data_IF_178318596976
#
_entry.id   IF_178318596976
#
_cell.length_a   1.000
_cell.length_b   1.000
_cell.length_c   1.000
_cell.angle_alpha   90.00
_cell.angle_beta   90.00
_cell.angle_gamma   90.00
#
_symmetry.space_group_name_H-M   'P 1'
#
loop_
_entity.id
_entity.type
_entity.pdbx_description
1 polymer ?
#
# COMPACT_ATOMS: atom_id res chain seq x y z
N UNK A 1 -6.61 -0.06 20.92
CA UNK A 1 -6.17 0.90 20.07
C UNK A 1 -7.74 0.61 18.93
N UNK A 2 -8.18 1.60 18.31
CA UNK A 2 -9.32 1.45 17.25
C UNK A 2 -8.63 1.25 15.46
N UNK A 3 -8.84 1.04 14.76
CA UNK A 3 -8.45 0.04 13.74
C UNK A 3 -7.80 1.22 12.51
N UNK A 4 -8.22 2.33 12.72
CA UNK A 4 -7.56 3.71 12.27
C UNK A 4 -6.17 3.97 13.19
N UNK A 5 -6.21 3.62 14.37
CA UNK A 5 -4.70 3.66 14.92
C UNK A 5 -3.54 2.83 14.99
N UNK A 6 -4.20 1.73 14.69
CA UNK A 6 -3.87 0.59 14.20
C UNK A 6 -2.91 0.57 13.09
N UNK A 7 -3.92 1.22 12.02
CA UNK A 7 -3.77 1.57 10.84
C UNK A 7 -2.41 2.66 10.52
N UNK A 8 -2.53 3.76 11.41
CA UNK A 8 -1.56 4.78 11.42
C UNK A 8 -0.22 4.60 11.99
N UNK A 9 -0.43 3.74 13.16
CA UNK A 9 0.52 3.00 13.37
C UNK A 9 1.61 2.46 12.72
N UNK A 10 1.04 1.08 12.09
CA UNK A 10 1.43 0.18 11.23
C UNK A 10 2.42 0.96 10.05
N UNK A 11 1.56 2.42 9.28
CA UNK A 11 2.65 3.01 8.12
C UNK A 11 3.40 3.82 9.03
N UNK A 12 3.52 4.11 10.22
CA UNK A 12 4.39 4.97 10.90
C UNK A 12 5.77 4.00 11.06
N UNK A 13 5.34 3.37 11.48
CA UNK A 13 6.48 2.01 11.79
C UNK A 13 7.52 1.72 10.27
N UNK A 14 6.09 1.10 9.52
CA UNK A 14 7.00 1.31 8.15
C UNK A 14 7.60 1.96 7.33
N UNK A 15 7.28 3.18 7.33
CA UNK A 15 7.99 4.09 7.08
C UNK A 15 9.48 4.88 7.44
N UNK A 16 9.49 4.84 8.99
CA UNK A 16 10.89 4.52 9.76
C UNK A 16 11.30 3.31 9.26
N UNK A 17 10.66 2.03 9.13
CA UNK A 17 11.88 0.64 8.96
C UNK A 17 12.55 0.71 7.38
N UNK A 18 11.55 1.26 6.56
CA UNK A 18 11.85 1.45 5.11
C UNK A 18 12.39 2.42 4.74
N UNK A 19 12.74 3.66 5.77
CA UNK A 19 13.43 4.66 5.36
C UNK A 19 13.10 5.63 4.22
N UNK A 20 11.34 5.51 4.16
CA UNK A 20 10.90 6.32 2.63
C UNK A 20 11.13 7.97 3.38
N UNK A 21 10.93 8.37 2.46
CA UNK A 21 11.06 9.71 2.10
C UNK A 21 10.37 11.01 1.16
N UNK A 22 10.26 12.20 0.29
CA UNK A 22 9.62 12.77 0.03
C UNK A 22 9.46 11.84 -1.21
N UNK A 23 8.16 11.84 -2.08
CA UNK A 23 8.40 11.43 -3.67
C UNK A 23 8.65 9.64 -3.34
N UNK A 24 8.48 9.17 -1.95
CA UNK A 24 8.20 7.75 -1.96
C UNK A 24 7.24 7.04 -2.26
N UNK A 25 6.79 5.93 -2.87
CA UNK A 25 5.26 5.02 -2.81
C UNK A 25 5.48 4.37 -2.22
N UNK A 26 4.20 4.20 -1.07
CA UNK A 26 3.38 2.82 -0.18
C UNK A 26 2.38 2.63 -1.01
N UNK A 27 2.88 1.55 -1.50
CA UNK A 27 1.54 0.36 -1.66
C UNK A 27 0.81 -0.21 -0.55
N UNK A 28 -0.81 0.15 -0.67
CA UNK A 28 -1.15 -0.93 0.37
C UNK A 28 -2.50 -1.42 -0.36
N UNK A 29 -2.16 -2.94 0.00
CA UNK A 29 -3.17 -3.51 -0.31
C UNK A 29 -4.42 -3.97 0.93
N UNK A 30 -5.82 -3.38 1.12
CA UNK A 30 -6.52 -3.68 1.85
C UNK A 30 -8.11 -4.55 1.61
N UNK A 31 -8.33 -5.43 2.65
CA UNK A 31 -9.40 -6.24 2.70
C UNK A 31 -10.55 -5.34 3.62
N UNK A 32 -11.21 -4.66 3.75
CA UNK A 32 -11.88 -4.21 4.50
C UNK A 32 -13.37 -5.14 5.01
N UNK A 33 -13.31 -6.56 4.62
CA UNK A 33 -14.24 -7.58 4.91
C UNK A 33 -13.22 -8.16 5.79
N UNK A 34 -12.25 -8.53 5.60
CA UNK A 34 -11.18 -9.18 6.57
C UNK A 34 -11.03 -8.52 7.99
N UNK A 35 -10.80 -6.77 8.12
CA UNK A 35 -10.86 -6.04 9.20
C UNK A 35 -11.80 -5.81 10.02
N UNK A 36 -13.15 -6.66 9.46
CA UNK A 36 -14.39 -6.60 10.22
C UNK A 36 -14.20 -7.97 10.67
N UNK A 37 -13.82 -9.10 10.07
CA UNK A 37 -13.74 -10.09 10.43
C UNK A 37 -14.37 -11.24 9.67
N UNK A 38 -14.53 -10.73 8.41
CA UNK A 38 -15.64 -11.86 7.31
C UNK A 38 -14.29 -12.03 6.45
N UNK A 39 -14.96 -13.01 5.59
CA UNK A 39 -13.58 -13.31 4.61
C UNK A 39 -14.15 -12.37 3.56
N UNK A 40 -12.65 -11.96 2.49
CA UNK A 40 -12.42 -11.23 1.91
C UNK A 40 -13.56 -11.49 0.53
N UNK A 41 -13.93 -9.77 0.23
CA UNK A 41 -14.74 -9.55 -0.15
C UNK A 41 -15.99 -9.75 -0.34
N UNK A 42 -16.67 -10.24 0.79
CA UNK A 42 -18.33 -10.39 1.27
C UNK A 42 -18.91 -9.45 1.91
N UNK A 43 -17.90 -8.66 2.75
CA UNK A 43 -18.73 -7.98 3.71
C UNK A 43 -17.94 -5.89 3.52
N UNK A 44 -18.57 -5.84 2.38
CA UNK A 44 -17.68 -4.58 1.39
C UNK A 44 -18.11 -3.18 2.60
N UNK A 45 -17.34 -2.43 3.27
CA UNK A 45 -17.45 -1.22 4.04
C UNK A 45 -16.80 -0.30 4.22
N UNK A 46 -17.99 0.80 3.05
CA UNK A 46 -16.69 2.15 2.20
C UNK A 46 -16.51 2.70 3.37
N UNK A 47 -17.59 2.89 5.11
CA UNK A 47 -16.90 3.89 5.87
C UNK A 47 -15.29 3.25 6.89
N UNK A 48 -15.49 2.04 6.73
CA UNK A 48 -14.09 1.60 7.09
C UNK A 48 -12.75 1.83 6.04
N UNK A 49 -13.37 1.13 4.81
CA UNK A 49 -12.45 2.27 3.63
C UNK A 49 -11.63 3.54 4.26
N UNK A 50 -13.00 4.43 4.07
CA UNK A 50 -12.35 5.65 4.17
C UNK A 50 -11.34 6.29 5.52
N UNK A 51 -12.24 5.43 6.50
CA UNK A 51 -11.32 5.88 7.75
C UNK A 51 -9.80 5.01 8.07
N UNK A 52 -9.70 3.57 6.88
CA UNK A 52 -8.28 3.65 7.14
C UNK A 52 -7.14 4.24 6.01
N UNK A 53 -8.00 4.79 4.85
CA UNK A 53 -7.41 6.09 3.85
C UNK A 53 -7.12 7.25 5.00
N UNK A 54 -7.40 8.06 5.44
CA UNK A 54 -7.76 8.81 6.58
C UNK A 54 -6.70 8.62 7.12
N UNK A 55 -6.37 7.72 7.93
CA UNK A 55 -5.42 7.44 8.94
C UNK A 55 -3.88 7.21 8.19
N UNK A 56 -3.80 6.56 7.43
CA UNK A 56 -2.79 6.45 6.53
C UNK A 56 -2.74 7.30 5.98
N UNK A 57 -3.25 8.40 5.00
CA UNK A 57 -2.89 9.30 4.64
C UNK A 57 -1.94 10.60 5.69
N UNK A 58 -2.61 10.58 7.12
CA UNK A 58 -2.26 11.71 7.53
C UNK A 58 -0.78 11.25 8.29
N UNK A 59 -0.28 10.23 7.93
CA UNK A 59 1.27 9.68 8.28
C UNK A 59 1.99 10.14 7.12
N UNK A 60 1.26 9.99 5.88
CA UNK A 60 2.19 10.13 4.47
C UNK A 60 2.07 11.00 4.16
N UNK A 61 1.39 12.25 4.26
CA UNK A 61 1.09 13.78 3.74
C UNK A 61 1.86 14.28 4.38
N UNK A 62 2.34 14.52 5.58
CA UNK A 62 3.38 15.63 5.99
C UNK A 62 5.04 15.14 5.80
N UNK A 63 4.86 13.59 5.24
CA UNK A 63 6.07 13.18 4.99
C UNK A 63 6.53 13.22 3.19
N UNK A 64 5.56 13.94 2.96
CA UNK A 64 5.84 13.66 1.38
C UNK A 64 5.79 12.82 0.40
N UNK A 65 4.84 11.29 1.39
CA UNK A 65 4.91 9.93 0.73
C UNK A 65 3.64 9.96 -0.05
N UNK A 66 3.79 8.83 -1.00
CA UNK A 66 2.13 9.04 -1.65
C UNK A 66 1.97 7.65 -1.66
N UNK A 67 0.41 7.43 -1.11
CA UNK A 67 -0.42 6.06 -1.49
C UNK A 67 -0.74 5.50 -2.28
N UNK A 68 -0.28 4.33 -3.01
CA UNK A 68 -0.77 3.60 -4.17
C UNK A 68 -1.69 2.49 -3.24
N UNK A 69 -2.69 3.01 -3.28
CA UNK A 69 -4.03 1.65 -3.07
C UNK A 69 -4.15 0.93 -4.40
N UNK A 70 -4.15 -0.37 -3.34
CA UNK A 70 -4.50 -1.73 -4.47
C UNK A 70 -5.36 -1.86 -5.13
N UNK A 71 -6.19 -2.03 -6.23
CA UNK A 71 -7.84 -2.75 -6.25
C UNK A 71 -7.70 -4.65 -5.88
N UNK A 72 -9.10 -4.88 -6.60
CA UNK A 72 -9.34 -6.46 -6.60
C UNK A 72 -8.84 -6.68 -7.63
N UNK A 73 -9.08 -8.09 -8.07
CA UNK A 73 -9.03 -8.77 -9.16
C UNK A 73 -9.56 -8.43 -9.94
N UNK A 74 -11.19 -8.07 -9.80
CA UNK A 74 -12.33 -7.59 -10.97
C UNK A 74 -11.84 -6.50 -11.64
N UNK A 75 -10.41 -5.38 -10.99
CA UNK A 75 -10.14 -4.63 -11.56
C UNK A 75 -8.42 -4.90 -12.32
N UNK A 76 -8.60 -6.20 -12.03
CA UNK A 76 -6.99 -6.59 -12.54
C UNK A 76 -5.63 -6.28 -11.29
N UNK A 77 -6.14 -5.88 -10.33
CA UNK A 77 -5.38 -5.48 -8.97
C UNK A 77 -4.34 -4.04 -9.56
N UNK A 78 -5.09 -3.28 -10.41
CA UNK A 78 -4.44 -1.76 -10.72
C UNK A 78 -4.68 -1.37 -9.55
N UNK A 79 -3.84 0.14 -9.56
CA UNK A 79 -3.53 0.89 -8.20
C UNK A 79 -4.11 1.94 -8.89
N UNK A 80 -4.55 2.68 -7.97
CA UNK A 80 -5.04 4.44 -7.19
C UNK A 80 -4.00 5.05 -7.03
N UNK A 81 -3.89 5.91 -7.46
CA UNK A 81 -2.56 6.56 -7.31
C UNK A 81 -2.74 8.27 -7.56
N UNK A 82 -2.11 9.29 -7.09
CA UNK A 82 -1.71 10.99 -7.12
C UNK A 82 -1.44 10.43 -8.79
N UNK A 83 -1.59 11.17 -9.83
CA UNK A 83 -1.04 11.59 -11.16
C UNK A 83 0.42 11.99 -11.08
N UNK A 84 0.47 13.14 -9.87
CA UNK A 84 2.19 13.30 -9.78
C UNK A 84 2.82 12.20 -8.62
N UNK A 85 2.31 11.33 -8.52
CA UNK A 85 3.14 10.38 -7.93
C UNK A 85 4.19 9.12 -9.47
N UNK A 86 3.35 9.19 -10.34
CA UNK A 86 3.54 8.43 -11.31
C UNK A 86 4.18 9.07 -12.59
N UNK A 87 4.48 10.09 -13.25
CA UNK A 87 3.88 11.30 -14.12
C UNK A 87 4.96 10.34 -15.56
N UNK A 88 5.51 9.41 -15.58
CA UNK A 88 5.63 8.84 -16.76
C UNK A 88 5.12 7.36 -17.11
N UNK A 89 3.74 7.15 -16.26
CA UNK A 89 2.70 5.98 -16.72
C UNK A 89 1.84 6.11 -17.01
N UNK A 90 1.16 5.55 -18.03
CA UNK A 90 -0.02 5.55 -19.00
C UNK A 90 -1.12 5.40 -18.16
N UNK A 91 -2.07 6.22 -17.78
CA UNK A 91 -3.50 5.67 -16.74
C UNK A 91 -4.24 4.54 -17.61
N UNK A 92 -4.95 4.00 -17.01
CA UNK A 92 -6.07 3.47 -17.86
C UNK A 92 -7.91 3.70 -16.67
N UNK A 93 -8.15 3.48 -17.55
CA UNK A 93 -9.56 4.30 -17.94
C UNK A 93 -10.80 3.39 -16.74
N UNK A 94 -10.75 3.42 -15.49
CA UNK A 94 -11.62 2.81 -14.93
C UNK A 94 -11.63 4.02 -13.41
N UNK A 95 -12.92 3.80 -12.74
CA UNK A 95 -12.79 4.24 -11.19
C UNK A 95 -13.58 3.20 -10.43
N UNK A 96 -12.75 3.05 -9.00
CA UNK A 96 -13.01 1.44 -8.52
C UNK A 96 -14.54 2.10 -8.10
N UNK A 97 -15.29 0.91 -7.67
CA UNK A 97 -16.64 0.76 -7.09
C UNK A 97 -16.15 -0.03 -5.76
N UNK A 98 -16.98 -0.04 -4.79
CA UNK A 98 -16.52 -0.69 -3.37
C UNK A 98 -16.77 -2.36 -3.52
N UNK A 99 -17.40 -3.00 -4.98
CA UNK A 99 -17.76 -4.29 -5.68
C UNK A 99 -16.48 -4.68 -6.48
N UNK A 100 -16.07 -3.42 -7.28
CA UNK A 100 -15.26 -3.68 -7.91
C UNK A 100 -13.99 -2.86 -7.92
N UNK A 101 -12.65 -3.35 -7.27
CA UNK A 101 -11.67 -1.82 -6.41
C UNK A 101 -11.61 -2.59 -5.27
N UNK A 102 -12.68 -2.43 -4.72
CA UNK A 102 -12.62 -2.22 -2.72
C UNK A 102 -13.01 -1.55 -2.53
N UNK A 103 -13.80 -1.02 -1.14
CA UNK A 103 -13.74 0.32 -0.33
C UNK A 103 -12.44 1.16 -0.17
N UNK A 104 -11.69 0.00 0.08
CA UNK A 104 -10.32 1.22 0.33
C UNK A 104 -9.65 1.81 -0.98
N UNK A 105 -9.86 1.31 -2.40
CA UNK A 105 -9.45 1.78 -3.37
C UNK A 105 -10.62 2.85 -4.05
N UNK A 106 -11.24 2.74 -3.60
CA UNK A 106 -12.94 3.84 -3.99
C UNK A 106 -12.74 4.80 -3.30
N UNK A 107 -11.88 4.68 -1.95
CA UNK A 107 -11.74 5.62 -0.43
C UNK A 107 -10.44 6.46 -1.28
N UNK A 108 -9.98 6.57 -1.46
CA UNK A 108 -8.77 6.48 -1.61
C UNK A 108 -8.50 7.54 -2.85
N UNK A 109 -9.62 6.84 -4.42
CA UNK A 109 -9.50 7.49 -5.66
C UNK A 109 -10.61 8.57 -4.97
N UNK A 110 -11.24 8.88 -4.17
CA UNK A 110 -12.78 10.21 -3.44
C UNK A 110 -11.61 10.89 -2.30
N UNK A 111 -10.26 10.60 -2.19
CA UNK A 111 -9.75 11.08 -1.44
C UNK A 111 -8.39 12.10 -2.29
N UNK A 112 -8.05 11.53 -2.91
CA UNK A 112 -6.88 11.75 -4.13
C UNK A 112 -7.27 13.46 -5.03
N UNK A 113 -6.34 14.28 -5.40
CA UNK A 113 -6.72 15.67 -5.66
C UNK A 113 -6.84 15.16 -7.35
N UNK A 114 -5.82 14.49 -7.87
CA UNK A 114 -5.79 13.89 -9.35
C UNK A 114 -5.52 12.32 -9.53
N UNK A 115 -6.48 12.05 -9.03
CA UNK A 115 -6.04 10.25 -8.57
C UNK A 115 -6.35 9.89 -10.47
N UNK A 116 -5.73 8.81 -10.67
CA UNK A 116 -5.50 7.79 -11.64
C UNK A 116 -5.11 6.74 -11.12
N UNK A 117 -5.84 6.08 -11.97
CA UNK A 117 -5.40 4.11 -12.12
C UNK A 117 -4.28 3.79 -12.85
N UNK A 118 -3.47 2.52 -12.77
CA UNK A 118 -2.18 2.68 -13.43
C UNK A 118 -2.32 0.81 -13.25
N UNK A 119 -1.97 0.12 -14.37
CA UNK A 119 -2.06 -0.85 -14.10
C UNK A 119 -0.58 -1.23 -13.41
N UNK A 120 0.09 -0.70 -13.14
CA UNK A 120 1.86 -1.39 -12.63
C UNK A 120 2.43 -0.04 -12.22
N UNK A 121 3.37 -0.45 -10.88
CA UNK A 121 4.08 0.27 -10.56
C UNK A 121 4.87 -0.11 -10.00
N UNK A 122 5.89 0.52 -9.43
CA UNK A 122 7.34 0.15 -8.33
C UNK A 122 7.42 1.21 -7.28
N UNK A 123 6.85 0.32 -6.32
CA UNK A 123 6.32 0.83 -5.25
C UNK A 123 7.84 0.76 -4.03
N UNK A 124 7.99 1.85 -2.56
CA UNK A 124 9.02 1.71 -2.29
C UNK A 124 8.84 0.57 -1.07
N UNK A 125 8.11 0.36 -0.21
CA UNK A 125 7.18 -0.27 0.27
C UNK A 125 5.69 -1.06 0.43
N UNK A 126 5.67 -1.49 1.11
CA UNK A 126 3.44 -1.59 1.10
C UNK A 126 3.18 -3.03 2.41
N UNK A 127 2.39 -2.28 2.88
CA UNK A 127 1.49 -2.80 3.85
C UNK A 127 0.38 -3.90 2.91
N UNK A 128 0.45 -5.23 3.28
CA UNK A 128 -0.96 -5.97 3.21
C UNK A 128 -1.88 -6.37 4.04
N UNK A 129 -2.83 -6.03 4.41
CA UNK A 129 -3.99 -5.69 5.03
C UNK A 129 -5.16 -7.22 4.85
N UNK A 130 -4.83 -8.20 5.22
CA UNK A 130 -6.37 -8.61 5.06
C UNK A 130 -5.76 -10.07 3.86
N UNK A 131 -4.37 -10.08 3.43
CA UNK A 131 -4.01 -10.91 2.42
C UNK A 131 -3.85 -10.74 1.28
N UNK A 132 -4.22 -9.80 0.61
CA UNK A 132 -4.36 -9.25 -0.48
C UNK A 132 -3.34 -9.38 -1.84
N UNK A 133 -2.19 -9.52 -1.16
CA UNK A 133 -1.33 -10.06 -2.16
C UNK A 133 -0.45 -8.79 -2.77
N UNK A 134 0.39 -7.82 -2.27
CA UNK A 134 1.00 -6.34 -2.82
C UNK A 134 2.31 -6.64 -3.66
N UNK A 135 2.97 -7.80 -3.52
CA UNK A 135 4.45 -8.04 -3.67
C UNK A 135 4.66 -7.88 -5.33
N UNK A 136 3.82 -7.83 -6.34
CA UNK A 136 3.99 -7.41 -7.60
C UNK A 136 4.20 -6.06 -7.73
N UNK A 137 4.19 -5.51 -7.29
CA UNK A 137 4.20 -3.61 -6.90
C UNK A 137 4.94 -3.35 -6.19
N UNK A 138 5.87 -4.43 -5.82
CA UNK A 138 7.50 -3.68 -5.33
C UNK A 138 8.29 -3.57 -6.07
N UNK A 139 9.07 -2.56 -5.83
CA UNK A 139 10.71 -3.10 -6.54
C UNK A 139 11.27 -4.09 -6.06
N UNK A 140 12.16 -4.81 -6.85
CA UNK A 140 13.14 -6.25 -6.01
C UNK A 140 14.29 -4.96 -5.96
N UNK A 141 14.57 -5.21 -4.70
CA UNK A 141 14.14 -6.44 -3.80
C UNK A 141 13.08 -6.58 -2.54
N UNK A 142 11.74 -6.96 -2.81
CA UNK A 142 10.96 -6.78 -1.61
C UNK A 142 12.16 -8.42 -0.25
N UNK A 143 11.82 -7.06 1.48
CA UNK A 143 12.18 -7.45 2.13
C UNK A 143 10.76 -7.39 3.46
N UNK A 144 10.50 -8.80 4.33
CA UNK A 144 9.64 -8.69 5.05
C UNK A 144 10.28 -7.47 5.64
N UNK A 145 9.38 -7.02 6.50
CA UNK A 145 9.07 -6.27 7.64
C UNK A 145 8.47 -6.82 9.07
N UNK A 146 8.93 -6.54 9.82
CA UNK A 146 8.20 -7.23 11.03
C UNK A 146 7.95 -5.87 11.85
N UNK A 147 6.64 -5.44 12.07
CA UNK A 147 5.87 -4.37 12.71
C UNK A 147 5.18 -4.96 14.20
N UNK A 148 5.17 -3.71 15.02
CA UNK A 148 4.79 -4.17 16.58
C UNK A 148 3.45 -4.49 16.43
N UNK A 149 2.53 -4.42 15.11
CA UNK A 149 1.53 -5.39 14.80
C UNK A 149 1.22 -6.28 14.19
N UNK A 150 0.24 -7.31 14.20
CA UNK A 150 0.11 -8.89 13.31
C UNK A 150 -0.80 -8.34 12.25
N UNK A 151 -1.75 -7.88 12.80
CA UNK A 151 -3.23 -7.61 12.75
C UNK A 151 -3.43 -5.84 12.41
N UNK A 152 -4.77 -5.62 11.61
CA UNK A 152 -5.17 -4.49 11.92
C UNK A 152 -6.71 -4.69 11.47
N UNK A 153 -7.60 -4.78 13.15
CA UNK A 153 -9.04 -5.47 13.23
C UNK A 153 -8.37 -6.76 13.56
N UNK A 154 -9.02 -7.42 12.46
CA UNK A 154 -9.27 -9.10 12.19
C UNK A 154 -8.28 -9.30 11.48
N UNK A 155 -7.89 -8.33 10.40
CA UNK A 155 -7.33 -8.74 9.61
C UNK A 155 -5.53 -9.10 9.61
N UNK A 156 -5.05 -10.06 9.08
CA UNK A 156 -3.83 -10.34 9.37
C UNK A 156 -2.84 -8.98 8.23
N UNK A 157 -1.71 -8.51 9.35
CA UNK A 157 -0.38 -7.46 8.50
C UNK A 157 0.70 -7.66 8.14
N UNK A 158 0.89 -8.21 6.88
CA UNK A 158 1.96 -8.28 6.54
C UNK A 158 2.82 -6.97 5.87
N UNK A 159 3.99 -7.21 6.24
CA UNK A 159 4.84 -5.09 5.53
C UNK A 159 6.57 -5.47 5.06
N UNK A 160 6.14 -4.93 4.02
CA UNK A 160 7.47 -4.99 2.97
C UNK A 160 8.32 -3.92 2.85
N UNK A 161 9.69 -4.01 3.16
CA UNK A 161 10.44 -2.76 2.24
C UNK A 161 11.26 -3.16 0.81
N UNK A 162 11.69 -2.11 0.63
CA UNK A 162 12.66 -2.56 -0.45
C UNK A 162 14.30 -2.53 -0.06
N UNK A 163 14.77 -3.21 -1.14
CA UNK A 163 16.60 -2.87 -0.81
C UNK A 163 17.27 -2.85 -3.02
N UNK A 164 17.96 -2.38 -2.53
CA UNK A 164 18.91 -2.65 -3.92
C UNK A 164 19.29 -4.26 -4.16
N UNK A 165 19.23 -5.00 -5.69
CA UNK A 165 19.55 -6.06 -5.96
C UNK A 165 21.13 -6.09 -5.86
N UNK A 166 21.62 -7.72 -4.69
CA UNK A 166 22.91 -8.05 -5.05
C UNK A 166 23.48 -7.90 -6.57
N UNK A 167 24.21 -7.60 -6.85
CA UNK A 167 24.59 -7.75 -8.54
C UNK A 167 25.92 -8.16 -8.26
N UNK A 168 26.54 -8.96 -9.18
CA UNK A 168 27.88 -9.50 -9.25
C UNK A 168 28.30 -10.99 -8.80
N UNK A 169 29.65 -11.11 -8.82
CA UNK A 169 30.18 -12.27 -7.93
C UNK A 169 30.91 -12.32 -6.76
N UNK A 170 31.71 -13.29 -7.05
CA UNK A 170 32.87 -13.64 -5.51
C UNK A 170 33.18 -12.11 -5.14
N UNK A 171 33.47 -11.69 -6.10
CA UNK A 171 34.48 -10.42 -5.99
C UNK A 171 33.87 -9.15 -5.95
N UNK A 172 32.83 -9.17 -5.88
CA UNK A 172 31.89 -8.05 -5.57
C UNK A 172 31.65 -7.11 -4.04
N UNK A 173 32.13 -6.44 -3.97
CA UNK A 173 31.78 -5.13 -3.17
C UNK A 173 30.31 -4.68 -2.89
N UNK A 174 29.72 -4.61 -1.58
CA UNK A 174 28.13 -4.09 -1.74
C UNK A 174 28.64 -3.18 -0.56
N UNK A 175 27.74 -2.03 -0.97
CA UNK A 175 27.20 -1.12 -0.12
C UNK A 175 26.16 -1.04 1.17
N UNK A 176 27.04 -1.42 2.73
CA UNK A 176 25.77 -1.56 3.62
C UNK A 176 25.16 -0.77 4.31
N UNK A 177 24.90 0.86 3.47
CA UNK A 177 24.15 1.77 3.55
C UNK A 177 22.90 1.29 2.51
N UNK A 178 23.06 0.38 2.10
CA UNK A 178 21.97 0.04 1.04
C UNK A 178 20.68 -1.17 1.47
N UNK A 179 21.50 -1.47 2.62
CA UNK A 179 21.01 -2.60 3.04
C UNK A 179 19.16 -2.62 3.73
#
# INVERSE_FOLDING_TARGET
MTVQEQAALAAEELCEKARLGPGSILVVGCSTSEVRGSRIGTDSAPATGESLVEAILSVLEPKGIYLAAQCCEHLNRCLIVERSAVPGLEPVNVVPQPKAGGSFATAAYGRFRDPVAVEHIRADAGLDIGGTLIGMHLKEVAVPVRLSLKAIGEAPLLAARVRPKFIGGVRAKYDEDLL
#
